data_IF_867205107854
#
_entry.id   IF_867205107854
#
_cell.length_a   1.000
_cell.length_b   1.000
_cell.length_c   1.000
_cell.angle_alpha   90.00
_cell.angle_beta   90.00
_cell.angle_gamma   90.00
#
_symmetry.space_group_name_H-M   'P 1'
#
loop_
_entity.id
_entity.type
_entity.pdbx_description
1 polymer ?
#
# COMPACT_ATOMS: atom_id res chain seq x y z
N UNK A 1 -9.47 -23.81 2.76
CA UNK A 1 -8.11 -23.62 2.05
C UNK A 1 -8.27 -21.93 1.84
N UNK A 2 -8.31 -20.85 2.07
CA UNK A 2 -8.61 -19.73 2.30
C UNK A 2 -7.47 -18.22 1.55
N UNK A 3 -6.55 -18.92 0.94
CA UNK A 3 -6.17 -17.93 0.71
C UNK A 3 -6.29 -16.94 -0.58
N UNK A 4 -7.25 -16.29 -0.45
CA UNK A 4 -7.59 -15.61 -1.52
C UNK A 4 -6.37 -14.65 -2.17
N UNK A 5 -5.92 -15.01 -3.16
CA UNK A 5 -4.81 -14.21 -3.51
C UNK A 5 -4.73 -12.83 -3.51
N UNK A 6 -3.91 -12.17 -3.08
CA UNK A 6 -3.52 -10.63 -3.62
C UNK A 6 -3.31 -9.85 -4.66
N UNK A 7 -5.07 -9.53 -4.96
CA UNK A 7 -4.92 -9.04 -6.15
C UNK A 7 -4.23 -7.59 -6.81
N UNK A 8 -4.38 -6.70 -5.97
CA UNK A 8 -3.80 -5.27 -5.74
C UNK A 8 -3.44 -5.09 -4.30
N UNK A 9 -2.51 -3.89 -4.58
CA UNK A 9 -1.77 -3.28 -3.57
C UNK A 9 -1.76 -2.08 -3.06
N UNK A 10 -1.63 -1.50 -2.43
CA UNK A 10 -1.90 0.17 -1.36
C UNK A 10 -0.36 0.23 -1.27
N UNK A 11 0.03 0.77 -1.73
CA UNK A 11 1.37 1.09 -1.55
C UNK A 11 1.97 2.29 -0.94
N UNK A 12 2.31 2.96 -0.09
CA UNK A 12 3.04 4.63 0.49
C UNK A 12 4.12 4.06 1.61
N UNK A 13 5.09 4.95 1.54
CA UNK A 13 5.86 5.22 2.23
C UNK A 13 6.44 6.43 3.09
N UNK A 14 7.15 6.56 3.96
CA UNK A 14 7.56 7.87 4.55
C UNK A 14 9.16 7.92 3.78
N UNK A 15 10.34 8.74 4.39
CA UNK A 15 11.44 8.97 3.79
C UNK A 15 12.39 7.72 4.11
N UNK A 16 12.79 7.38 3.63
CA UNK A 16 13.47 5.70 3.80
C UNK A 16 15.82 6.10 3.73
N UNK A 17 16.16 5.50 4.55
CA UNK A 17 17.76 5.75 4.54
C UNK A 17 18.23 4.75 3.18
N UNK A 18 17.41 3.93 2.96
CA UNK A 18 17.75 3.14 1.53
C UNK A 18 16.67 3.13 0.72
N UNK A 19 15.99 3.82 0.02
CA UNK A 19 14.79 3.86 -0.85
C UNK A 19 14.99 2.79 -1.37
N UNK A 20 16.31 2.58 -2.49
CA UNK A 20 15.99 1.22 -2.94
C UNK A 20 16.14 -0.15 -2.66
N UNK A 21 16.63 -0.12 -1.71
CA UNK A 21 16.70 -1.26 -0.72
C UNK A 21 15.60 -1.42 -0.10
N UNK A 22 14.39 -0.38 0.20
CA UNK A 22 12.82 -0.69 0.88
C UNK A 22 12.06 -1.42 -0.71
N UNK A 23 12.14 -0.54 -1.81
CA UNK A 23 11.59 -0.56 -2.95
C UNK A 23 11.41 -2.04 -3.82
N UNK A 24 13.27 -2.93 -3.49
CA UNK A 24 13.07 -3.98 -4.01
C UNK A 24 12.54 -5.02 -3.46
N UNK A 25 12.22 -5.70 -2.01
CA UNK A 25 11.05 -6.68 -2.30
C UNK A 25 9.78 -6.62 -2.54
N UNK A 26 9.35 -5.46 -2.52
CA UNK A 26 8.35 -5.10 -3.09
C UNK A 26 8.02 -5.16 -4.63
N UNK A 27 9.17 -5.24 -5.40
CA UNK A 27 8.99 -5.31 -6.48
C UNK A 27 8.87 -6.60 -7.03
N UNK A 28 10.00 -7.15 -6.41
CA UNK A 28 10.22 -8.33 -6.31
C UNK A 28 8.57 -9.68 -6.28
N UNK A 29 8.02 -9.14 -5.03
CA UNK A 29 6.81 -9.17 -4.76
C UNK A 29 5.92 -9.34 -6.13
N UNK A 30 5.65 -7.89 -6.22
CA UNK A 30 4.97 -7.42 -7.94
C UNK A 30 5.39 -8.77 -9.24
N UNK A 31 6.60 -8.67 -9.08
CA UNK A 31 7.01 -9.95 -10.40
C UNK A 31 6.68 -10.67 -10.93
N UNK A 32 6.53 -11.80 -9.67
CA UNK A 32 6.08 -12.97 -9.36
C UNK A 32 4.86 -13.76 -8.88
N UNK A 33 3.88 -12.81 -8.70
CA UNK A 33 2.69 -12.52 -8.20
C UNK A 33 1.87 -11.91 -9.05
N UNK A 34 0.36 -12.33 -9.65
CA UNK A 34 -0.49 -11.53 -10.33
C UNK A 34 -1.15 -10.25 -9.73
N UNK A 35 -0.73 -9.22 -9.75
CA UNK A 35 -1.08 -8.31 -9.08
C UNK A 35 -1.36 -7.42 -9.96
N UNK A 36 -2.77 -7.12 -10.49
CA UNK A 36 -3.65 -6.18 -11.12
C UNK A 36 -3.35 -5.26 -11.51
N UNK A 37 -3.22 -4.41 -10.03
CA UNK A 37 -3.09 -2.90 -9.54
C UNK A 37 -2.23 -2.11 -8.74
N UNK A 38 -1.07 -1.08 -8.59
CA UNK A 38 -0.82 -1.14 -7.51
C UNK A 38 -1.27 0.62 -7.35
N UNK A 39 -1.60 1.08 -6.57
CA UNK A 39 -2.35 1.99 -5.70
C UNK A 39 -0.68 2.86 -5.01
N UNK A 40 -0.40 3.90 -5.29
CA UNK A 40 0.49 4.78 -4.71
C UNK A 40 -0.13 5.87 -4.17
N UNK A 41 0.06 5.95 -2.71
CA UNK A 41 -0.57 6.99 -1.93
C UNK A 41 0.74 7.67 -1.00
N UNK A 42 0.32 8.81 -0.24
CA UNK A 42 0.84 9.15 0.68
C UNK A 42 0.34 9.15 1.86
N UNK A 43 1.78 8.76 2.87
CA UNK A 43 1.03 8.50 4.18
C UNK A 43 0.94 9.72 4.63
N UNK A 44 0.16 10.20 5.76
CA UNK A 44 -0.57 11.13 6.42
C UNK A 44 -0.51 11.35 7.89
N UNK A 45 0.05 12.40 8.24
CA UNK A 45 0.69 12.77 9.84
C UNK A 45 1.64 12.43 10.31
N UNK A 46 2.22 11.78 11.69
CA UNK A 46 3.45 11.20 11.96
C UNK A 46 4.53 12.08 12.25
N UNK A 47 5.59 11.79 12.71
CA UNK A 47 7.33 13.41 12.46
C UNK A 47 7.88 12.63 11.17
N UNK A 48 7.51 11.78 10.16
CA UNK A 48 8.93 11.58 9.28
C UNK A 48 7.54 11.79 7.73
N UNK A 49 8.47 12.61 6.87
CA UNK A 49 7.58 13.20 5.75
C UNK A 49 7.51 11.64 4.73
N UNK A 50 6.35 11.91 3.99
CA UNK A 50 5.48 11.34 3.17
C UNK A 50 6.55 11.14 1.83
N UNK A 51 6.99 10.56 1.46
CA UNK A 51 7.44 10.11 -0.30
C UNK A 51 6.49 10.66 -0.79
N UNK A 52 6.70 11.54 -2.12
CA UNK A 52 5.23 11.85 -2.91
C UNK A 52 5.29 10.66 -3.75
N UNK A 53 3.61 10.79 -4.53
CA UNK A 53 3.38 9.59 -5.19
C UNK A 53 3.99 9.20 -6.73
N UNK A 54 4.57 10.98 -6.94
CA UNK A 54 5.72 10.80 -8.33
C UNK A 54 6.82 10.20 -8.18
N UNK A 55 7.41 10.07 -6.99
CA UNK A 55 9.16 9.76 -6.76
C UNK A 55 8.57 8.69 -6.82
N UNK A 56 7.62 8.03 -5.82
CA UNK A 56 7.49 6.38 -5.80
C UNK A 56 7.10 5.78 -7.72
N UNK A 57 6.17 6.51 -8.08
CA UNK A 57 6.10 6.33 -9.86
C UNK A 57 7.18 6.14 -10.70
N UNK A 58 8.19 7.37 -10.31
CA UNK A 58 9.24 7.30 -11.50
C UNK A 58 10.35 6.20 -11.40
N UNK A 59 10.26 5.56 -9.77
CA UNK A 59 11.14 4.51 -9.19
C UNK A 59 10.77 3.34 -9.67
N UNK A 60 9.18 2.99 -9.81
CA UNK A 60 8.46 2.04 -10.39
C UNK A 60 7.98 1.61 -11.76
N UNK A 61 7.76 2.95 -12.19
CA UNK A 61 6.60 2.62 -13.98
C UNK A 61 7.53 1.85 -14.53
N UNK A 62 8.96 1.99 -14.87
CA UNK A 62 9.48 1.24 -15.93
C UNK A 62 9.25 -0.08 -15.41
N UNK A 63 9.10 -0.66 -14.19
CA UNK A 63 9.28 -1.87 -13.90
C UNK A 63 8.21 -2.38 -14.49
N UNK A 64 7.14 -2.05 -13.86
CA UNK A 64 5.87 -2.98 -14.10
C UNK A 64 5.21 -2.84 -15.52
N UNK A 65 5.25 -3.85 -16.28
CA UNK A 65 4.58 -4.01 -18.11
C UNK A 65 2.99 -3.96 -17.52
N UNK A 66 3.03 -5.19 -16.93
CA UNK A 66 1.25 -5.17 -16.87
C UNK A 66 0.83 -5.00 -15.74
N UNK A 67 0.73 -4.53 -14.34
CA UNK A 67 0.35 -4.13 -13.68
C UNK A 67 0.09 -2.58 -13.60
N UNK A 68 -1.25 -1.96 -13.18
CA UNK A 68 -1.35 -0.81 -13.79
C UNK A 68 -1.56 0.11 -12.29
N UNK A 69 -0.39 1.26 -12.80
CA UNK A 69 -0.39 2.15 -11.48
C UNK A 69 -1.36 3.62 -11.30
N UNK A 70 -1.93 3.50 -10.11
CA UNK A 70 -2.44 4.54 -10.03
C UNK A 70 -2.28 5.58 -8.61
N UNK A 71 -1.76 6.65 -9.09
CA UNK A 71 -1.43 7.73 -8.16
C UNK A 71 -2.87 8.23 -7.54
N UNK A 72 -2.85 8.58 -6.18
CA UNK A 72 -3.76 8.50 -5.17
C UNK A 72 -3.34 9.07 -4.25
N UNK A 73 -2.72 10.14 -3.85
CA UNK A 73 -2.03 11.31 -3.47
C UNK A 73 -2.46 10.98 -1.36
N UNK A 74 -4.01 10.59 -1.56
CA UNK A 74 -4.53 10.87 -0.33
C UNK A 74 -5.47 8.84 0.30
N UNK A 75 -4.51 8.84 1.46
CA UNK A 75 -4.97 7.19 1.63
C UNK A 75 -6.67 6.89 1.67
N UNK A 76 -7.15 7.54 1.78
CA UNK A 76 -8.37 7.98 1.46
C UNK A 76 -9.24 7.78 0.15
N UNK A 77 -8.81 8.10 -0.71
CA UNK A 77 -8.92 8.54 -1.86
C UNK A 77 -8.56 6.49 -3.00
N UNK A 78 -6.79 6.44 -2.15
CA UNK A 78 -6.01 5.14 -2.08
C UNK A 78 -6.71 3.81 -1.83
N UNK A 79 -7.38 3.88 -0.71
CA UNK A 79 -8.51 2.63 -0.03
C UNK A 79 -9.88 2.72 -1.09
N UNK A 80 -10.54 3.92 -1.29
CA UNK A 80 -11.88 3.84 -2.18
C UNK A 80 -11.47 3.30 -3.75
N UNK A 81 -10.71 3.65 -4.48
CA UNK A 81 -10.06 3.12 -5.48
C UNK A 81 -9.91 1.38 -4.68
N UNK A 82 -8.55 1.33 -4.35
CA UNK A 82 -8.61 -0.12 -3.98
C UNK A 82 -9.37 -1.27 -3.77
N UNK A 83 -10.54 -0.68 -3.13
CA UNK A 83 -11.98 -1.34 -2.66
C UNK A 83 -12.65 -1.39 -4.09
N UNK A 84 -12.80 -0.27 -4.94
CA UNK A 84 -13.43 -0.46 -6.07
C UNK A 84 -12.75 -1.63 -6.67
N UNK A 85 -11.61 -2.21 -6.88
CA UNK A 85 -10.39 -2.42 -8.06
C UNK A 85 -10.49 -4.08 -7.80
N UNK A 86 -10.81 -4.26 -5.99
CA UNK A 86 -10.48 -5.31 -5.88
C UNK A 86 -11.86 -6.32 -5.23
N UNK A 87 -12.60 -6.85 -6.42
CA UNK A 87 -13.61 -8.16 -6.40
C UNK A 87 -13.81 -9.20 -5.54
N UNK A 88 -12.76 -9.94 -5.74
CA UNK A 88 -13.00 -11.09 -4.88
C UNK A 88 -11.69 -11.81 -4.59
N UNK A 89 -10.58 -10.75 -4.54
CA UNK A 89 -9.40 -11.07 -3.61
C UNK A 89 -8.75 -10.12 -2.92
N UNK A 90 -7.77 -10.26 -2.14
CA UNK A 90 -7.08 -9.58 -1.29
C UNK A 90 -6.57 -8.25 -1.99
N UNK A 91 -6.79 -6.86 -0.78
CA UNK A 91 -6.27 -6.01 -1.02
C UNK A 91 -5.36 -5.56 -0.16
N UNK A 92 -3.93 -5.88 -0.41
CA UNK A 92 -3.00 -5.43 0.43
C UNK A 92 -2.49 -3.73 0.57
N UNK A 93 -2.42 -3.93 2.36
CA UNK A 93 -2.03 -2.49 2.47
C UNK A 93 -0.49 -2.74 2.66
N UNK A 94 0.74 -1.14 2.52
CA UNK A 94 1.58 -1.63 3.04
C UNK A 94 2.77 -0.60 2.78
N UNK A 95 3.95 -0.51 3.74
CA UNK A 95 4.96 0.37 3.05
C UNK A 95 5.29 1.35 4.05
N UNK A 96 4.40 1.57 5.30
CA UNK A 96 4.39 2.51 6.18
C UNK A 96 3.49 2.19 7.38
N UNK A 97 4.39 2.58 8.61
CA UNK A 97 3.19 2.06 9.59
C UNK A 97 2.36 3.13 9.72
N UNK A 98 2.45 4.50 9.73
CA UNK A 98 1.56 5.71 9.48
C UNK A 98 0.35 5.54 8.02
N UNK A 99 0.93 4.61 7.33
CA UNK A 99 0.05 4.58 6.07
C UNK A 99 -1.30 3.60 6.73
N UNK A 100 -0.92 2.22 7.16
CA UNK A 100 -1.39 1.37 8.05
C UNK A 100 -2.51 2.24 9.00
N UNK A 101 -1.73 3.07 9.72
CA UNK A 101 -2.95 3.99 10.54
C UNK A 101 -3.69 4.63 10.13
N UNK A 102 -3.30 5.16 9.19
CA UNK A 102 -4.51 5.79 8.43
C UNK A 102 -5.47 4.74 7.79
N UNK A 103 -5.03 3.94 7.36
CA UNK A 103 -6.16 2.95 6.82
C UNK A 103 -7.32 2.73 7.65
N UNK A 104 -6.35 1.93 8.90
CA UNK A 104 -7.58 2.34 10.25
C UNK A 104 -8.18 3.08 10.89
N UNK A 105 -8.27 4.42 10.60
CA UNK A 105 -8.76 5.47 11.12
C UNK A 105 -9.80 5.49 10.04
N UNK A 106 -9.31 5.06 8.63
CA UNK A 106 -10.38 5.28 7.75
C UNK A 106 -11.42 4.29 7.53
N UNK A 107 -11.03 3.40 8.51
CA UNK A 107 -12.05 2.10 8.51
C UNK A 107 -12.86 2.08 9.59
N UNK A 108 -12.12 3.12 10.18
CA UNK A 108 -13.04 2.90 12.06
C UNK A 108 -12.25 1.67 12.55
N UNK A 109 -11.30 1.09 12.47
CA UNK A 109 -10.71 0.27 13.50
C UNK A 109 -9.39 1.06 13.96
N UNK A 110 -9.26 2.21 14.71
CA UNK A 110 -8.40 2.46 15.21
C UNK A 110 -8.81 2.69 17.04
N UNK A 111 -9.86 2.05 17.30
CA UNK A 111 -9.85 1.62 18.77
C UNK A 111 -9.19 0.45 19.70
N UNK A 112 -8.85 0.98 20.86
CA UNK A 112 -8.70 -0.50 21.68
C UNK A 112 -8.76 -2.04 21.09
N UNK A 113 -10.63 -1.76 21.32
CA UNK A 113 -10.66 -3.32 20.84
C UNK A 113 -10.76 -3.68 19.71
N UNK A 114 -10.17 -3.06 18.68
CA UNK A 114 -9.97 -3.29 17.46
C UNK A 114 -8.63 -3.56 17.31
N UNK A 115 -7.86 -2.75 18.08
CA UNK A 115 -6.33 -3.00 17.79
C UNK A 115 -6.04 -4.22 19.10
N UNK A 116 -6.46 -5.38 19.27
CA UNK A 116 -5.86 -6.43 20.02
C UNK A 116 -5.18 -7.10 19.41
N UNK A 117 -4.05 -6.91 19.65
CA UNK A 117 -2.79 -7.81 19.51
C UNK A 117 -3.13 -9.58 20.16
N UNK A 118 -3.61 -9.96 18.13
CA UNK A 118 -3.78 -11.42 18.91
C UNK A 118 -2.57 -12.12 18.93
N UNK A 119 -1.89 -12.33 20.32
CA UNK A 119 -0.60 -13.01 20.51
C UNK A 119 -1.51 -14.19 20.75
N UNK A 120 -0.81 -15.04 19.78
CA UNK A 120 -0.52 -16.61 19.89
C UNK A 120 0.62 -17.21 20.73
#
# INVERSE_FOLDING_TARGET
>A
SNHHSIQNIILGCTEQTDFEGFLKPIIDYVRINPIDNLILTEPQGGRTESIKVEKLFENISSIFTETKIHLEPLPLTALKKGKLLTKKGTLLCIGSLYLIGNILSILELDDENSMTILSK
#
